data_IF_067144921901
#
_entry.id   IF_067144921901
#
_cell.length_a   1.000
_cell.length_b   1.000
_cell.length_c   1.000
_cell.angle_alpha   90.00
_cell.angle_beta   90.00
_cell.angle_gamma   90.00
#
_symmetry.space_group_name_H-M   'P 1'
#
loop_
_entity.id
_entity.type
_entity.pdbx_description
1 polymer ?
#
# COMPACT_ATOMS: atom_id res chain seq x y z
N UNK A 1 21.05 -7.52 -11.72
CA UNK A 1 20.38 -6.71 -10.77
C UNK A 1 18.96 -7.03 -11.39
N UNK A 2 18.55 -8.18 -10.53
CA UNK A 2 17.43 -9.05 -10.77
C UNK A 2 16.49 -8.80 -9.28
N UNK A 3 15.80 -7.67 -9.91
CA UNK A 3 14.73 -6.93 -8.26
C UNK A 3 13.39 -8.43 -9.04
N UNK A 4 13.33 -8.93 -7.66
CA UNK A 4 12.68 -10.40 -7.36
C UNK A 4 10.94 -9.60 -6.85
N UNK A 5 10.35 -9.44 -8.00
CA UNK A 5 9.08 -8.75 -8.29
C UNK A 5 7.89 -10.03 -8.15
N UNK A 6 7.34 -10.30 -7.06
CA UNK A 6 6.14 -11.74 -7.37
C UNK A 6 4.92 -10.20 -7.02
N UNK A 7 3.10 -11.25 -7.39
CA UNK A 7 1.85 -10.28 -6.83
C UNK A 7 1.72 -11.31 -6.08
N UNK A 8 1.25 -10.70 -5.06
CA UNK A 8 0.27 -11.57 -3.85
C UNK A 8 -1.13 -11.06 -4.37
N UNK A 9 -2.37 -11.87 -3.35
CA UNK A 9 -3.60 -11.69 -2.65
C UNK A 9 -2.82 -10.46 -1.61
N UNK A 10 -3.99 -9.17 -1.36
CA UNK A 10 -3.53 -8.40 -0.27
C UNK A 10 -3.32 -9.46 0.81
N UNK A 11 -4.42 -9.97 1.53
CA UNK A 11 -4.49 -10.94 2.56
C UNK A 11 -3.02 -11.84 3.07
N UNK A 12 -2.67 -11.77 1.93
CA UNK A 12 -1.53 -12.86 2.11
C UNK A 12 0.62 -12.10 2.06
N UNK A 13 -0.03 -10.90 2.50
CA UNK A 13 0.67 -9.83 2.95
C UNK A 13 1.15 -10.33 4.68
N UNK A 14 2.60 -10.03 4.77
CA UNK A 14 3.28 -10.90 6.25
C UNK A 14 4.09 -9.62 6.22
N UNK A 15 3.92 -9.19 7.75
CA UNK A 15 5.60 -8.49 8.29
C UNK A 15 6.58 -8.85 8.02
N UNK A 16 7.17 -10.02 7.40
CA UNK A 16 8.44 -10.17 6.74
C UNK A 16 8.32 -9.46 5.36
N UNK A 17 7.42 -9.50 4.67
CA UNK A 17 7.42 -8.40 3.26
C UNK A 17 7.83 -6.70 3.75
N UNK A 18 7.68 -6.57 4.79
CA UNK A 18 8.07 -5.13 5.42
C UNK A 18 9.65 -4.23 5.08
N UNK A 19 9.88 -3.56 4.58
CA UNK A 19 10.75 -2.91 4.15
C UNK A 19 11.45 -3.59 2.68
N UNK A 20 10.65 -3.76 1.92
CA UNK A 20 9.83 -4.17 0.28
C UNK A 20 9.23 -3.23 -0.01
N UNK A 21 9.45 -2.62 -1.46
CA UNK A 21 8.56 -1.97 -2.38
C UNK A 21 7.39 -2.75 -2.22
N UNK A 22 6.69 -1.83 -2.00
CA UNK A 22 5.05 -2.55 -2.65
C UNK A 22 4.39 -1.27 -4.00
N UNK A 23 3.22 -1.64 -4.51
CA UNK A 23 2.44 -1.31 -5.53
C UNK A 23 1.28 -1.88 -5.46
N UNK A 24 0.26 -1.33 -5.27
CA UNK A 24 -1.15 -1.29 -5.38
C UNK A 24 -2.31 -0.84 -5.87
N UNK A 25 -3.68 -0.81 -6.04
CA UNK A 25 -4.64 -0.10 -6.83
C UNK A 25 -5.90 -0.03 -4.93
N UNK A 26 -6.26 1.58 -4.85
CA UNK A 26 -7.05 1.99 -4.22
C UNK A 26 -7.89 3.15 -4.48
N UNK A 27 -8.56 3.46 -3.78
CA UNK A 27 -9.40 4.59 -4.32
C UNK A 27 -9.10 6.05 -3.01
N UNK A 28 -8.68 6.90 -3.24
CA UNK A 28 -8.62 8.33 -2.39
C UNK A 28 -9.94 8.42 -1.46
N UNK A 29 -9.66 8.22 -0.03
CA UNK A 29 -10.93 7.95 0.85
C UNK A 29 -10.26 8.35 2.19
N UNK A 30 -9.54 9.49 1.79
CA UNK A 30 -9.08 10.39 3.26
C UNK A 30 -8.78 11.78 2.44
N UNK A 31 -9.07 12.84 3.21
CA UNK A 31 -9.16 13.95 3.00
C UNK A 31 -7.66 14.49 2.90
N UNK A 32 -7.00 13.64 4.00
CA UNK A 32 -5.04 13.99 3.68
C UNK A 32 -4.72 13.77 2.58
N UNK A 33 -4.95 12.37 1.35
CA UNK A 33 -4.53 12.24 0.61
C UNK A 33 -4.68 13.51 -0.27
N UNK A 34 -6.18 13.55 -0.38
CA UNK A 34 -6.65 15.18 -1.35
C UNK A 34 -5.26 16.12 -1.19
N UNK A 35 -5.48 16.61 0.39
CA UNK A 35 -4.22 17.47 0.18
C UNK A 35 -2.38 17.43 -0.03
N UNK A 36 -2.30 15.63 0.39
CA UNK A 36 -0.94 14.97 -0.12
C UNK A 36 -0.64 15.37 -1.97
N UNK A 37 -1.57 15.51 -2.86
CA UNK A 37 -1.93 15.82 -4.14
C UNK A 37 -1.65 14.38 -4.70
N UNK A 38 -2.46 13.32 -3.89
CA UNK A 38 -2.69 11.99 -4.40
C UNK A 38 -3.97 12.23 -5.63
N UNK A 39 -4.51 12.79 -5.45
CA UNK A 39 -6.26 12.89 -6.90
C UNK A 39 -7.36 13.24 -5.88
N UNK A 40 -8.33 13.46 -6.61
CA UNK A 40 -9.47 13.88 -5.67
C UNK A 40 -10.38 12.72 -5.09
N UNK A 41 -10.72 12.90 -3.93
CA UNK A 41 -11.96 12.06 -3.38
C UNK A 41 -12.40 10.86 -4.21
N UNK A 42 -12.88 10.23 -3.94
CA UNK A 42 -13.54 9.27 -4.74
C UNK A 42 -12.73 8.18 -5.69
N UNK A 43 -11.86 8.82 -5.93
CA UNK A 43 -11.09 8.05 -7.78
C UNK A 43 -9.89 7.23 -7.55
N UNK A 44 -9.92 6.47 -8.44
CA UNK A 44 -9.37 5.53 -8.17
C UNK A 44 -7.43 5.94 -7.98
N UNK A 45 -6.82 5.65 -7.25
CA UNK A 45 -5.66 5.42 -7.74
C UNK A 45 -4.06 4.13 -7.18
N UNK A 46 -3.36 4.49 -7.44
CA UNK A 46 -2.21 3.59 -7.62
C UNK A 46 -1.59 4.15 -6.46
N UNK A 47 -1.04 3.68 -5.45
CA UNK A 47 -0.23 4.07 -4.37
C UNK A 47 1.12 3.26 -5.11
N UNK A 48 2.30 3.38 -4.43
CA UNK A 48 3.59 2.61 -4.50
C UNK A 48 4.65 3.26 -4.00
N UNK A 49 5.44 2.18 -2.93
CA UNK A 49 6.11 2.78 -1.40
C UNK A 49 6.69 1.77 -0.49
N UNK A 50 7.70 2.21 -0.28
CA UNK A 50 8.29 0.85 1.15
C UNK A 50 7.10 0.59 2.03
N UNK A 51 6.80 -0.30 2.21
CA UNK A 51 6.00 -1.17 3.13
C UNK A 51 6.35 -1.10 4.46
N UNK A 52 6.00 -0.01 5.31
CA UNK A 52 6.25 -0.25 6.90
C UNK A 52 5.97 -1.03 7.54
N UNK A 53 4.89 -1.24 7.36
CA UNK A 53 3.96 -2.91 8.22
C UNK A 53 3.01 -3.30 8.02
N UNK A 54 2.23 -4.11 8.16
CA UNK A 54 1.38 -4.92 7.96
C UNK A 54 0.25 -5.86 9.16
N UNK A 55 -0.97 -5.58 9.13
CA UNK A 55 -1.67 -5.67 10.23
C UNK A 55 -3.10 -6.64 9.25
N UNK A 56 -2.60 -8.39 9.79
CA UNK A 56 -4.17 -8.88 9.13
C UNK A 56 -5.07 -9.01 9.75
N UNK A 57 -6.42 -8.83 9.40
CA UNK A 57 -7.19 -9.17 10.09
C UNK A 57 -8.17 -9.94 9.76
N UNK A 58 -9.92 -9.86 10.52
CA UNK A 58 -11.22 -10.45 9.63
C UNK A 58 -12.25 -9.64 10.35
N UNK A 59 -12.87 -9.03 9.73
CA UNK A 59 -14.33 -8.76 9.90
C UNK A 59 -15.42 -9.34 9.45
N UNK A 60 -16.12 -9.58 9.54
CA UNK A 60 -17.70 -10.64 9.54
C UNK A 60 -17.56 -11.99 8.42
N UNK A 61 -16.57 -12.52 8.71
CA UNK A 61 -15.72 -13.68 7.58
C UNK A 61 -15.07 -12.91 6.72
N UNK A 62 -15.08 -11.43 6.08
CA UNK A 62 -14.02 -10.60 5.59
C UNK A 62 -12.70 -10.76 5.71
N UNK A 63 -11.41 -11.57 4.99
CA UNK A 63 -10.23 -11.14 5.67
C UNK A 63 -9.75 -9.60 4.80
N UNK A 64 -8.87 -8.90 5.92
CA UNK A 64 -8.32 -8.05 5.18
C UNK A 64 -7.10 -7.72 5.93
N UNK A 65 -5.92 -6.98 5.19
CA UNK A 65 -4.76 -6.39 5.51
C UNK A 65 -5.03 -4.97 5.31
N UNK A 66 -4.11 -4.17 7.02
CA UNK A 66 -3.91 -3.19 6.84
C UNK A 66 -2.45 -2.72 6.26
N UNK A 67 -2.04 -2.02 5.76
CA UNK A 67 -1.05 -1.42 5.48
C UNK A 67 -0.09 0.07 5.52
N UNK A 68 1.04 -0.13 6.28
CA UNK A 68 1.26 1.37 6.13
C UNK A 68 2.53 1.27 5.14
N UNK A 69 2.69 2.63 4.61
CA UNK A 69 3.69 2.43 3.46
C UNK A 69 3.78 4.27 3.39
N UNK A 70 5.01 4.12 3.24
CA UNK A 70 6.02 5.28 2.65
C UNK A 70 6.25 5.02 1.40
N UNK A 71 5.54 6.61 1.01
CA UNK A 71 5.52 7.18 -0.35
C UNK A 71 5.93 8.55 -0.50
N UNK A 72 6.51 8.94 -1.93
CA UNK A 72 6.19 10.34 -2.15
C UNK A 72 5.28 11.35 -2.21
N UNK A 73 4.71 12.49 -1.44
CA UNK A 73 3.64 12.84 -1.85
C UNK A 73 3.76 14.04 -2.71
N UNK A 74 2.91 14.06 -3.44
CA UNK A 74 3.41 15.03 -4.92
C UNK A 74 3.24 16.42 -4.68
N UNK A 75 2.46 17.30 -3.68
CA UNK A 75 1.95 18.19 -3.09
C UNK A 75 3.23 18.81 -2.41
N UNK A 76 3.45 18.27 -1.63
CA UNK A 76 4.65 18.62 -0.61
C UNK A 76 6.25 18.29 -0.91
N UNK A 77 6.27 17.18 -1.76
CA UNK A 77 7.65 16.98 -2.34
C UNK A 77 8.54 16.15 -1.14
N UNK A 78 7.55 15.80 -0.41
CA UNK A 78 8.39 14.45 0.37
C UNK A 78 8.02 12.91 0.74
N UNK A 79 8.88 12.25 1.29
CA UNK A 79 8.32 11.24 2.05
C UNK A 79 7.29 11.15 2.98
N UNK A 80 6.08 10.58 2.83
CA UNK A 80 4.57 10.54 3.86
C UNK A 80 4.34 9.05 4.09
N UNK A 81 4.04 8.72 5.38
CA UNK A 81 3.41 7.12 5.36
C UNK A 81 1.97 7.43 5.22
N UNK A 82 1.18 6.27 4.66
CA UNK A 82 -0.47 6.45 4.39
C UNK A 82 -0.53 5.26 4.94
N UNK A 83 -1.61 5.32 5.62
CA UNK A 83 -2.39 3.71 5.86
C UNK A 83 -3.36 3.14 5.09
N UNK A 84 -3.29 2.14 4.10
CA UNK A 84 -4.45 1.43 3.99
C UNK A 84 -5.28 0.43 3.94
N UNK A 85 -6.28 0.08 3.79
CA UNK A 85 -7.04 -1.06 4.02
C UNK A 85 -7.62 -1.90 2.86
N UNK A 86 -6.86 -3.00 2.56
CA UNK A 86 -6.68 -4.14 1.10
C UNK A 86 -7.78 -5.05 1.88
N UNK A 87 -8.94 -5.43 0.93
CA UNK A 87 -9.59 -6.70 0.94
C UNK A 87 -8.92 -7.47 0.64
N UNK A 88 -9.35 -9.28 0.55
CA UNK A 88 -8.95 -9.79 -0.13
C UNK A 88 -9.69 -10.02 -1.92
N UNK A 89 -10.16 -9.30 -2.34
CA UNK A 89 -10.30 -9.06 -3.59
C UNK A 89 -8.91 -8.15 -4.25
N UNK A 90 -8.54 -7.34 -3.08
CA UNK A 90 -7.00 -6.55 -4.16
C UNK A 90 -5.63 -7.44 -4.19
N UNK A 91 -5.51 -7.46 -5.48
CA UNK A 91 -3.40 -7.92 -5.63
C UNK A 91 -2.57 -6.91 -4.90
N UNK A 92 -1.57 -7.13 -4.67
CA UNK A 92 0.09 -6.17 -4.00
C UNK A 92 1.04 -6.60 -4.83
N UNK A 93 1.38 -6.11 -5.60
CA UNK A 93 2.90 -6.46 -6.09
C UNK A 93 4.10 -6.18 -5.15
N UNK A 94 4.84 -6.70 -4.54
CA UNK A 94 6.06 -6.57 -4.00
C UNK A 94 7.25 -6.90 -5.05
N UNK A 95 8.28 -5.86 -4.81
CA UNK A 95 9.28 -5.77 -5.24
C UNK A 95 10.36 -5.65 -4.16
N UNK A 96 11.43 -6.83 -4.13
CA UNK A 96 12.22 -6.92 -3.15
C UNK A 96 13.46 -6.33 -3.19
N UNK A 97 13.72 -5.28 -1.97
CA UNK A 97 14.90 -4.29 -1.89
C UNK A 97 16.14 -4.96 -1.58
N UNK A 98 17.16 -5.08 -2.53
CA UNK A 98 18.43 -6.00 -2.09
C UNK A 98 18.90 -4.67 -0.95
N UNK A 99 19.00 -5.42 -0.06
CA UNK A 99 19.88 -5.26 1.60
C UNK A 99 21.34 -4.34 1.76
#
# INVERSE_FOLDING_TARGET
MDDRTRTVNAVQLRQSDALNWITFQTVICRDEWVEFGFGEFGQPVTFSGVLMAVENGQTLSRSWSRVWVSQWAPATGKSIDITSVLGGHCTVTITELED
#
